data_IF_105281020263
#
_entry.id   IF_105281020263
#
_cell.length_a   1.000
_cell.length_b   1.000
_cell.length_c   1.000
_cell.angle_alpha   90.00
_cell.angle_beta   90.00
_cell.angle_gamma   90.00
#
_symmetry.space_group_name_H-M   'P 1'
#
loop_
_entity.id
_entity.type
_entity.pdbx_description
1 polymer ?
#
# COMPACT_ATOMS: atom_id res chain seq x y z
N UNK A 1 -2.90 -11.07 -2.79
CA UNK A 1 -4.20 -11.15 -1.50
C UNK A 1 -5.51 -10.31 -2.02
N UNK A 2 -6.62 -10.61 -1.82
CA UNK A 2 -7.31 -9.64 -2.00
C UNK A 2 -7.63 -8.72 -1.50
N UNK A 3 -7.54 -7.34 -1.28
CA UNK A 3 -8.14 -6.27 -0.37
C UNK A 3 -9.69 -6.21 -0.25
N UNK A 4 -10.29 -6.35 -1.57
CA UNK A 4 -11.33 -6.07 -2.21
C UNK A 4 -10.89 -4.49 -3.31
N UNK A 5 -12.74 -3.54 -2.77
CA UNK A 5 -12.33 -2.44 -3.67
C UNK A 5 -11.96 -1.57 -2.46
N UNK A 6 -10.23 -0.89 -2.92
CA UNK A 6 -9.06 -0.44 -2.60
C UNK A 6 -9.85 1.42 -2.65
N UNK A 7 -10.63 1.10 -3.62
CA UNK A 7 -11.50 2.94 -3.08
C UNK A 7 -12.48 2.99 -1.65
N UNK A 8 -12.31 2.33 -1.63
CA UNK A 8 -13.48 1.96 -0.10
C UNK A 8 -12.76 1.92 1.16
N UNK A 9 -13.21 2.63 1.72
CA UNK A 9 -12.52 2.99 3.66
C UNK A 9 -12.52 1.14 4.71
N UNK A 10 -13.18 0.60 4.33
CA UNK A 10 -13.10 -0.70 4.97
C UNK A 10 -11.99 -1.90 3.55
N UNK A 11 -11.67 -1.66 3.11
CA UNK A 11 -10.74 -2.44 2.07
C UNK A 11 -8.96 -1.40 2.50
N UNK A 12 -9.22 -0.24 2.63
CA UNK A 12 -7.99 0.44 2.82
C UNK A 12 -7.95 0.02 4.61
N UNK A 13 -8.95 0.00 5.20
CA UNK A 13 -8.90 -0.58 6.80
C UNK A 13 -8.19 -2.34 6.72
N UNK A 14 -8.45 -2.70 5.87
CA UNK A 14 -7.68 -4.31 5.56
C UNK A 14 -6.03 -3.86 5.18
N UNK A 15 -6.24 -3.34 4.46
CA UNK A 15 -4.37 -3.20 4.16
C UNK A 15 -4.00 -2.43 4.95
N UNK A 16 -4.49 -1.07 5.99
CA UNK A 16 -3.82 -0.65 6.79
C UNK A 16 -3.33 -1.77 8.19
N UNK A 17 -4.42 -2.39 8.41
CA UNK A 17 -4.47 -3.72 9.76
C UNK A 17 -3.37 -4.86 8.76
N UNK A 18 -3.50 -4.69 7.51
CA UNK A 18 -2.44 -6.00 6.83
C UNK A 18 -1.00 -5.06 7.19
N UNK A 19 -0.85 -3.90 7.08
CA UNK A 19 0.30 -3.38 7.25
C UNK A 19 0.65 -3.18 8.31
N UNK A 20 0.34 -3.53 9.65
CA UNK A 20 0.55 -3.01 10.95
C UNK A 20 1.99 -3.69 11.25
N UNK A 21 2.62 -4.99 10.82
CA UNK A 21 3.45 -6.01 11.20
C UNK A 21 4.49 -5.71 9.90
N UNK A 22 3.77 -5.23 8.52
CA UNK A 22 4.63 -5.19 7.37
C UNK A 22 4.95 -3.93 6.56
N UNK A 23 6.16 -4.13 6.21
CA UNK A 23 6.67 -2.96 5.39
C UNK A 23 6.15 -2.75 3.58
N UNK A 24 6.26 -4.27 3.88
CA UNK A 24 5.26 -4.35 1.77
C UNK A 24 4.42 -5.16 2.19
N UNK A 25 3.67 -5.96 0.41
CA UNK A 25 2.52 -6.27 0.35
C UNK A 25 3.13 -7.74 0.27
N UNK A 26 4.25 -7.87 0.14
CA UNK A 26 4.99 -9.32 -0.06
C UNK A 26 6.44 -9.10 0.59
N UNK A 27 6.54 -9.99 1.03
CA UNK A 27 8.08 -10.04 1.36
C UNK A 27 8.70 -8.83 2.06
N UNK A 28 10.07 -8.75 2.31
CA UNK A 28 10.99 -7.38 2.50
C UNK A 28 11.92 -6.47 2.15
N UNK A 29 11.36 -6.31 0.65
CA UNK A 29 11.21 -5.47 -0.38
C UNK A 29 10.25 -5.18 -1.23
N UNK A 30 10.51 -3.88 -2.13
CA UNK A 30 9.28 -3.61 -3.32
C UNK A 30 9.22 -5.08 -3.77
N UNK A 31 7.95 -4.88 -4.66
CA UNK A 31 7.58 -5.91 -5.19
C UNK A 31 6.63 -5.71 -6.18
N UNK A 32 6.34 -6.13 -7.44
CA UNK A 32 5.18 -5.78 -8.22
C UNK A 32 3.62 -6.35 -7.67
N UNK A 33 3.46 -6.71 -5.90
CA UNK A 33 2.17 -6.74 -5.61
C UNK A 33 2.28 -5.27 -4.55
N UNK A 34 3.31 -4.84 -4.71
CA UNK A 34 3.16 -3.21 -3.74
C UNK A 34 2.65 -2.00 -5.27
N UNK A 35 3.12 -2.49 -6.28
CA UNK A 35 3.08 -1.71 -7.13
C UNK A 35 1.34 -1.92 -7.52
N UNK A 36 0.85 -2.86 -7.40
CA UNK A 36 -0.82 -3.22 -8.49
C UNK A 36 -1.29 -2.64 -7.39
N UNK A 37 -1.22 -2.71 -5.88
CA UNK A 37 -2.10 -2.35 -4.48
C UNK A 37 -1.58 -0.67 -4.64
N UNK A 38 -0.59 -0.10 -4.96
CA UNK A 38 -0.49 1.45 -5.14
C UNK A 38 -1.66 2.04 -6.33
N UNK A 39 -1.24 1.36 -7.46
CA UNK A 39 -2.52 1.59 -8.51
C UNK A 39 -3.27 1.76 -8.19
N UNK A 40 -4.00 0.39 -7.81
CA UNK A 40 -5.65 0.91 -6.81
C UNK A 40 -6.08 1.41 -5.85
N UNK A 41 -5.20 1.84 -5.00
CA UNK A 41 -5.75 2.81 -3.76
C UNK A 41 -5.52 4.19 -4.49
N UNK A 42 -4.80 4.50 -5.91
CA UNK A 42 -4.99 5.79 -6.32
C UNK A 42 -4.96 7.24 -6.08
N UNK A 43 -5.18 7.21 -4.64
CA UNK A 43 -4.73 8.68 -3.77
C UNK A 43 -3.89 8.23 -2.00
N UNK A 44 -3.35 9.30 -1.67
CA UNK A 44 -2.99 8.58 0.06
C UNK A 44 -4.19 8.51 0.68
N UNK A 45 -4.07 7.11 1.76
CA UNK A 45 -4.89 7.29 2.94
C UNK A 45 -4.70 8.14 3.72
N UNK A 46 -6.46 8.14 4.24
CA UNK A 46 -6.62 9.32 4.97
C UNK A 46 -5.29 9.19 6.49
N UNK A 47 -5.23 9.71 7.07
CA UNK A 47 -3.97 10.12 8.43
C UNK A 47 -4.62 8.95 9.40
N UNK A 48 -5.71 8.47 9.51
CA UNK A 48 -6.17 7.92 10.78
C UNK A 48 -5.93 6.70 10.24
N UNK A 49 -5.27 6.15 9.03
CA UNK A 49 -4.83 4.78 8.37
C UNK A 49 -3.26 4.58 8.29
N UNK A 50 -2.65 5.04 9.48
CA UNK A 50 -1.46 5.19 9.55
C UNK A 50 -0.55 4.68 8.96
N UNK A 51 -0.69 3.26 8.89
CA UNK A 51 0.53 2.12 8.36
C UNK A 51 0.40 2.01 6.63
N UNK A 52 -1.16 2.13 6.26
CA UNK A 52 -1.27 1.81 5.05
C UNK A 52 -0.63 3.70 4.37
N UNK A 53 -0.09 4.52 5.17
CA UNK A 53 -0.55 6.20 4.86
C UNK A 53 1.10 6.20 4.62
N UNK A 54 1.48 5.60 5.75
CA UNK A 54 3.06 5.63 5.80
C UNK A 54 3.79 4.22 4.68
N UNK A 55 3.39 3.29 3.75
CA UNK A 55 3.28 2.10 3.01
C UNK A 55 3.70 2.98 1.46
N UNK A 56 1.89 3.98 1.69
CA UNK A 56 1.64 4.66 0.47
C UNK A 56 2.85 5.67 0.08
N UNK A 57 3.09 6.67 1.11
CA UNK A 57 4.38 7.27 1.35
C UNK A 57 5.73 6.80 0.43
N UNK A 58 6.02 5.75 1.42
CA UNK A 58 6.92 4.95 1.09
C UNK A 58 7.29 4.48 -0.82
N UNK A 59 5.80 3.68 -0.97
CA UNK A 59 6.17 3.37 -2.02
C UNK A 59 6.12 4.55 -3.38
N UNK A 60 5.62 5.49 -3.20
CA UNK A 60 5.32 6.66 -3.95
C UNK A 60 6.99 7.84 -3.89
N UNK A 61 7.60 6.76 -3.24
CA UNK A 61 9.27 7.42 -3.37
C UNK A 61 9.87 6.84 -4.25
N UNK A 62 9.27 5.48 -4.21
CA UNK A 62 10.36 5.08 -5.65
C UNK A 62 10.35 5.63 -6.83
N UNK A 63 11.46 5.74 -7.28
CA UNK A 63 11.46 6.43 -8.64
C UNK A 63 11.24 5.47 -9.96
N UNK A 64 10.71 5.70 -10.92
CA UNK A 64 10.10 4.70 -11.80
C UNK A 64 11.28 3.97 -12.51
N UNK A 65 12.79 4.04 -12.47
CA UNK A 65 13.85 3.45 -12.25
C UNK A 65 14.02 1.91 -11.57
N UNK A 66 13.52 1.99 -10.36
CA UNK A 66 12.94 1.24 -9.17
C UNK A 66 12.17 -0.18 -9.36
N UNK A 67 11.49 0.80 -10.03
CA UNK A 67 10.00 -0.87 -9.79
C UNK A 67 9.80 -1.73 -11.08
N UNK A 68 11.30 -1.92 -11.07
CA UNK A 68 11.71 -3.42 -12.07
C UNK A 68 11.43 -4.26 -11.52
#
# INVERSE_FOLDING_TARGET
MGFGDLQTRDALLLLNTFLADKSYIQGYYPTQGDIAVFEAVKQPPSADLEHALRWYTHIASFSDVEKQ
#
